data_IF_171741080839
#
_entry.id   IF_171741080839
#
_cell.length_a   1.000
_cell.length_b   1.000
_cell.length_c   1.000
_cell.angle_alpha   90.00
_cell.angle_beta   90.00
_cell.angle_gamma   90.00
#
_symmetry.space_group_name_H-M   'P 1'
#
loop_
_entity.id
_entity.type
_entity.pdbx_description
1 polymer ?
#
# COMPACT_ATOMS: atom_id res chain seq x y z
N UNK A 1 -12.29 10.49 -42.69
CA UNK A 1 -12.71 9.10 -42.05
C UNK A 1 -11.83 8.98 -40.82
N UNK A 2 -10.70 9.93 -40.58
CA UNK A 2 -9.54 9.65 -39.50
C UNK A 2 -9.66 10.26 -37.98
N UNK A 3 -10.33 11.68 -38.31
CA UNK A 3 -10.74 12.32 -37.11
C UNK A 3 -11.88 11.23 -36.25
N UNK A 4 -12.93 10.66 -36.47
CA UNK A 4 -13.42 9.73 -36.05
C UNK A 4 -13.04 8.61 -35.12
N UNK A 5 -12.32 8.08 -35.21
CA UNK A 5 -11.89 7.13 -34.31
C UNK A 5 -10.50 7.48 -33.44
N UNK A 6 -10.05 8.85 -33.61
CA UNK A 6 -9.34 9.10 -32.65
C UNK A 6 -10.04 9.78 -31.17
N UNK A 7 -11.26 10.48 -31.68
CA UNK A 7 -12.10 10.93 -30.26
C UNK A 7 -12.44 9.88 -29.66
N UNK A 8 -12.95 8.55 -30.45
CA UNK A 8 -13.66 7.45 -29.57
C UNK A 8 -12.36 6.50 -29.11
N UNK A 9 -11.61 6.70 -29.27
CA UNK A 9 -10.10 6.04 -28.64
C UNK A 9 -10.03 6.68 -27.15
N UNK A 10 -9.69 8.03 -27.43
CA UNK A 10 -10.15 8.67 -26.22
C UNK A 10 -11.09 8.83 -25.29
N UNK A 11 -11.54 8.61 -25.89
CA UNK A 11 -13.55 8.90 -25.07
C UNK A 11 -13.36 7.73 -24.00
N UNK A 12 -12.66 6.57 -24.69
CA UNK A 12 -12.82 4.78 -24.17
C UNK A 12 -11.90 4.93 -23.74
N UNK A 13 -10.37 5.36 -23.59
CA UNK A 13 -9.56 5.05 -22.47
C UNK A 13 -9.87 5.95 -21.51
N UNK A 14 -10.60 7.33 -21.57
CA UNK A 14 -11.46 8.46 -20.14
C UNK A 14 -12.48 7.20 -19.66
N UNK A 15 -13.07 6.60 -20.28
CA UNK A 15 -13.92 5.81 -19.52
C UNK A 15 -13.46 4.60 -18.89
N UNK A 16 -12.68 3.78 -19.45
CA UNK A 16 -11.63 3.11 -18.86
C UNK A 16 -11.31 3.17 -17.43
N UNK A 17 -10.33 4.32 -17.45
CA UNK A 17 -9.67 5.08 -16.50
C UNK A 17 -10.54 5.76 -15.63
N UNK A 18 -11.65 6.03 -15.67
CA UNK A 18 -12.77 6.15 -14.63
C UNK A 18 -13.39 4.83 -13.98
N UNK A 19 -13.23 3.45 -14.88
CA UNK A 19 -13.72 2.48 -14.09
C UNK A 19 -12.49 1.71 -13.16
N UNK A 20 -11.71 2.10 -13.95
CA UNK A 20 -10.12 1.81 -12.98
C UNK A 20 -10.04 2.39 -11.98
N UNK A 21 -10.45 3.81 -11.55
CA UNK A 21 -10.19 4.49 -10.93
C UNK A 21 -11.25 4.15 -9.46
N UNK A 22 -12.74 3.82 -9.76
CA UNK A 22 -14.05 3.58 -9.18
C UNK A 22 -13.75 2.16 -8.39
N UNK A 23 -13.29 0.87 -9.34
CA UNK A 23 -12.86 -0.21 -9.08
C UNK A 23 -11.66 -0.25 -7.81
N UNK A 24 -10.89 0.70 -8.17
CA UNK A 24 -9.52 0.89 -6.65
C UNK A 24 -10.21 1.41 -5.39
N UNK A 25 -11.16 2.54 -5.75
CA UNK A 25 -12.14 2.92 -4.56
C UNK A 25 -12.66 2.22 -4.14
N UNK A 26 -13.74 1.60 -4.84
CA UNK A 26 -14.30 0.05 -4.05
C UNK A 26 -13.91 -0.90 -3.51
N UNK A 27 -12.26 -1.53 -3.85
CA UNK A 27 -11.61 -2.58 -3.57
C UNK A 27 -11.19 -2.07 -1.91
N UNK A 28 -10.70 -1.02 -1.65
CA UNK A 28 -9.92 0.33 -0.53
C UNK A 28 -11.01 -0.15 0.66
N UNK A 29 -12.23 0.03 -0.44
CA UNK A 29 -13.17 0.09 1.17
C UNK A 29 -13.74 -0.94 1.57
N UNK A 30 -13.86 -1.83 0.80
CA UNK A 30 -13.80 -3.22 1.13
C UNK A 30 -12.41 -3.90 2.58
N UNK A 31 -11.57 -3.34 1.94
CA UNK A 31 -10.19 -3.27 2.97
C UNK A 31 -10.45 -2.69 4.49
N UNK A 32 -10.69 -1.15 4.34
CA UNK A 32 -10.80 -0.82 5.13
C UNK A 32 -12.35 -0.86 6.28
N UNK A 33 -13.23 -1.46 5.55
CA UNK A 33 -14.38 -1.02 6.22
C UNK A 33 -14.37 -1.70 7.67
N UNK A 34 -13.72 -2.41 8.10
CA UNK A 34 -13.51 -2.30 9.62
C UNK A 34 -12.03 -2.74 10.35
N UNK A 35 -11.26 -1.82 9.89
CA UNK A 35 -9.93 -1.54 10.26
C UNK A 35 -9.43 0.32 10.73
N UNK A 36 -10.03 0.11 12.25
CA UNK A 36 -9.43 1.50 13.06
C UNK A 36 -8.25 1.11 13.28
N UNK A 37 -7.79 2.46 14.33
CA UNK A 37 -6.87 2.31 14.67
C UNK A 37 -5.44 2.06 13.69
N UNK A 38 -5.05 2.22 13.02
CA UNK A 38 -3.94 2.12 11.99
C UNK A 38 -2.67 3.60 11.90
N UNK A 39 -1.49 3.10 11.77
CA UNK A 39 -0.83 3.53 11.71
C UNK A 39 0.14 3.50 10.36
N UNK A 40 0.39 4.10 9.85
CA UNK A 40 0.78 4.25 8.66
C UNK A 40 2.92 4.46 8.19
N UNK A 41 3.56 3.69 8.06
CA UNK A 41 4.89 3.97 7.80
C UNK A 41 5.25 4.00 6.70
N UNK A 42 5.97 5.55 6.56
CA UNK A 42 6.96 5.73 5.37
C UNK A 42 8.16 5.46 5.28
N UNK A 43 8.93 5.34 4.32
CA UNK A 43 10.46 5.38 4.06
C UNK A 43 11.18 4.85 2.77
N UNK A 44 12.36 4.77 3.01
CA UNK A 44 13.14 4.46 1.16
C UNK A 44 12.96 3.12 1.16
N UNK A 45 12.24 2.52 -0.44
CA UNK A 45 12.46 1.44 -0.53
C UNK A 45 13.48 0.50 -0.98
N UNK A 46 14.99 1.47 -0.77
CA UNK A 46 15.82 0.82 -1.44
C UNK A 46 16.81 0.68 -0.19
N UNK A 47 16.68 0.67 0.99
CA UNK A 47 17.70 0.41 2.01
C UNK A 47 17.74 -1.21 2.49
N UNK A 48 18.90 -1.53 2.62
CA UNK A 48 18.75 -2.95 2.75
C UNK A 48 18.11 -3.26 3.96
N UNK A 49 17.69 -4.53 4.56
CA UNK A 49 17.04 -5.11 5.91
C UNK A 49 17.90 -4.93 7.13
N UNK A 50 18.96 -5.13 6.88
CA UNK A 50 20.39 -4.95 7.98
C UNK A 50 20.62 -3.55 8.28
N UNK A 51 19.63 -2.40 7.60
CA UNK A 51 20.14 -1.02 8.33
C UNK A 51 19.25 -0.69 9.48
N UNK A 52 20.08 0.12 10.12
CA UNK A 52 19.75 0.59 11.66
C UNK A 52 17.98 1.46 11.55
N UNK A 53 17.58 2.09 10.19
CA UNK A 53 16.56 2.24 10.09
C UNK A 53 15.39 1.35 9.62
N UNK A 54 15.75 -0.05 9.28
CA UNK A 54 14.62 -0.87 8.95
C UNK A 54 14.48 -2.00 10.25
N UNK A 55 15.73 -2.25 11.17
CA UNK A 55 15.56 -2.46 12.41
C UNK A 55 14.93 -2.09 13.33
N UNK A 56 14.85 -0.59 13.06
CA UNK A 56 13.76 0.39 14.22
C UNK A 56 12.49 0.47 13.78
N UNK A 57 12.26 0.28 12.70
CA UNK A 57 11.01 0.10 11.65
C UNK A 57 9.93 -1.05 12.52
N UNK A 58 10.20 -1.81 12.16
CA UNK A 58 10.40 -3.74 12.13
C UNK A 58 10.06 -3.25 13.67
N UNK A 59 10.86 -3.00 14.64
CA UNK A 59 10.54 -3.16 15.94
C UNK A 59 9.28 -2.14 16.77
N UNK A 60 9.46 -0.90 16.33
CA UNK A 60 8.18 -0.27 15.96
C UNK A 60 7.23 -0.90 15.87
N UNK A 61 6.99 -1.30 14.26
CA UNK A 61 5.88 -2.26 13.89
C UNK A 61 5.63 -3.17 15.07
N UNK A 62 6.32 -3.63 15.18
CA UNK A 62 5.68 -5.06 16.18
C UNK A 62 4.58 -4.27 17.84
N UNK A 63 5.81 -3.74 18.35
CA UNK A 63 5.47 -3.23 19.38
C UNK A 63 4.20 -2.24 19.29
N UNK A 64 3.44 -1.62 18.65
CA UNK A 64 2.52 -0.88 18.09
C UNK A 64 1.34 -2.36 17.46
N UNK A 65 1.82 -3.06 16.87
CA UNK A 65 0.96 -4.09 16.13
C UNK A 65 1.09 -4.84 17.61
N UNK A 66 1.18 -5.32 18.23
CA UNK A 66 1.36 -5.92 19.50
C UNK A 66 -0.08 -5.56 20.91
N UNK A 67 -0.12 -3.98 20.51
CA UNK A 67 -1.44 -3.20 21.09
C UNK A 67 -2.36 -3.15 20.58
N UNK A 68 -2.34 -3.99 18.70
CA UNK A 68 -4.00 -4.02 18.18
C UNK A 68 -4.03 -3.20 17.62
N UNK A 69 -2.75 -2.08 17.07
CA UNK A 69 -2.42 -1.12 16.17
C UNK A 69 -2.38 -1.95 14.72
N UNK A 70 -2.97 -1.27 13.91
CA UNK A 70 -3.09 -1.78 12.39
C UNK A 70 -1.40 -1.27 11.62
N UNK A 71 -1.21 -1.90 10.97
CA UNK A 71 -0.09 -0.92 10.26
C UNK A 71 0.09 -1.26 8.55
N UNK A 72 0.29 0.16 8.57
CA UNK A 72 -0.18 0.29 7.24
C UNK A 72 1.26 0.96 6.18
N UNK A 73 1.29 -0.10 5.07
CA UNK A 73 2.87 0.92 4.11
C UNK A 73 2.22 0.86 2.73
N UNK A 74 3.16 1.32 2.24
CA UNK A 74 3.07 1.41 0.62
C UNK A 74 3.63 -0.46 0.09
N UNK A 75 4.51 -1.14 0.63
CA UNK A 75 4.08 -2.32 0.53
C UNK A 75 5.38 -2.45 -0.37
N UNK A 76 6.87 -1.66 -0.49
CA UNK A 76 7.54 -2.02 -1.31
C UNK A 76 8.65 -2.23 -0.12
N UNK A 77 10.10 -2.24 -0.85
CA UNK A 77 10.87 -2.73 0.17
C UNK A 77 11.73 -1.98 0.81
N UNK A 78 12.94 -2.46 1.44
CA UNK A 78 13.10 -1.20 2.56
C UNK A 78 12.59 -1.16 3.94
N UNK A 79 12.25 0.44 4.39
CA UNK A 79 11.97 0.33 5.68
C UNK A 79 10.02 -0.26 5.76
N UNK A 80 9.42 0.10 4.17
CA UNK A 80 8.09 -0.21 4.14
C UNK A 80 7.57 -2.07 4.56
N UNK A 81 8.70 -2.50 3.62
CA UNK A 81 8.94 -4.22 4.39
C UNK A 81 9.44 -4.38 5.86
N UNK A 82 10.45 -3.54 6.45
CA UNK A 82 10.75 -3.71 7.28
C UNK A 82 9.48 -3.82 8.83
N UNK A 83 8.71 -2.79 8.31
CA UNK A 83 7.89 -2.43 9.21
C UNK A 83 6.19 -3.22 8.84
N UNK A 84 5.77 -3.99 7.78
CA UNK A 84 5.21 -5.12 7.35
C UNK A 84 5.70 -6.33 8.36
N UNK A 85 7.03 -6.39 8.10
CA UNK A 85 7.79 -7.76 8.57
C UNK A 85 7.22 -7.55 10.00
N UNK A 86 7.84 -6.34 11.01
CA UNK A 86 7.70 -6.67 12.45
C UNK A 86 6.20 -6.61 12.73
N UNK A 87 5.25 -6.03 11.96
CA UNK A 87 3.68 -6.12 12.19
C UNK A 87 3.00 -7.76 12.43
N UNK A 88 3.49 -8.43 10.93
CA UNK A 88 3.04 -9.35 10.55
C UNK A 88 3.75 -10.50 11.67
N UNK A 89 4.58 -10.44 12.23
CA UNK A 89 4.95 -11.51 13.37
C UNK A 89 5.02 -11.10 14.27
N UNK A 90 4.05 -9.89 14.66
CA UNK A 90 3.44 -9.84 16.05
C UNK A 90 2.04 -10.32 15.87
N UNK A 91 1.66 -10.45 14.75
CA UNK A 91 0.24 -11.15 14.83
C UNK A 91 -1.09 -11.17 15.91
N UNK A 92 -1.54 -9.69 15.55
CA UNK A 92 -2.31 -9.09 16.71
C UNK A 92 -3.31 -8.19 16.01
N UNK A 93 -2.73 -7.56 14.92
CA UNK A 93 -3.03 -6.68 13.93
C UNK A 93 -3.10 -6.64 12.92
N UNK A 94 -3.84 -6.06 11.79
CA UNK A 94 -3.46 -6.54 10.65
C UNK A 94 -2.35 -5.68 10.19
N UNK A 95 -1.57 -5.92 8.84
CA UNK A 95 -0.19 -5.69 8.52
C UNK A 95 -0.66 -5.18 6.41
N UNK A 96 -1.05 -4.16 6.42
CA UNK A 96 -1.23 -3.69 5.17
C UNK A 96 -0.31 -3.08 3.97
N UNK A 97 -0.48 -3.65 2.71
CA UNK A 97 0.48 -2.93 1.99
C UNK A 97 -0.56 -2.38 0.96
N UNK A 98 -0.57 -1.44 0.75
CA UNK A 98 -1.19 -0.21 -0.70
C UNK A 98 -0.22 -0.10 -1.94
N UNK A 99 0.53 -1.38 -2.59
CA UNK A 99 1.29 -1.20 -3.14
C UNK A 99 0.97 -0.57 -4.65
N UNK A 100 1.81 0.08 -5.69
CA UNK A 100 1.29 0.52 -6.72
C UNK A 100 2.39 0.03 -7.66
N UNK A 101 1.79 -0.02 -9.28
CA UNK A 101 2.29 -0.43 -10.26
C UNK A 101 3.56 0.40 -10.89
N UNK A 102 4.97 0.53 -10.23
CA UNK A 102 5.56 1.12 -11.09
C UNK A 102 6.31 0.38 -12.34
N UNK A 103 6.65 0.92 -13.05
CA UNK A 103 7.95 0.56 -14.56
C UNK A 103 9.01 -0.36 -13.76
N UNK A 104 9.23 -1.40 -14.20
CA UNK A 104 10.46 -1.92 -14.28
C UNK A 104 11.48 -1.36 -15.24
#
# INVERSE_FOLDING_TARGET
MIECSEEIVEKNKIANDFNEIASDFNDSEKIFKDIDNCVTFFGSARIQQDNRFCKLAEKLAFNLNKKGINIVTGGGGGIMEAANRGAYDANTAESIGLNIIIPV
#
